data_IF_723020402010
#
_entry.id   IF_723020402010
#
_cell.length_a   1.000
_cell.length_b   1.000
_cell.length_c   1.000
_cell.angle_alpha   90.00
_cell.angle_beta   90.00
_cell.angle_gamma   90.00
#
_symmetry.space_group_name_H-M   'P 1'
#
loop_
_entity.id
_entity.type
_entity.pdbx_description
1 polymer ?
#
# COMPACT_ATOMS: atom_id res chain seq x y z
N UNK A 1 7.57 -5.42 -9.44
CA UNK A 1 7.12 -5.36 -10.26
C UNK A 1 6.81 -5.51 -11.30
N UNK A 2 6.48 -5.17 -11.28
CA UNK A 2 6.07 -4.74 -12.18
C UNK A 2 4.95 -4.87 -12.27
N UNK A 3 4.50 -4.83 -12.71
CA UNK A 3 3.69 -5.30 -12.81
C UNK A 3 2.93 -5.33 -13.82
N UNK A 4 3.08 -5.14 -14.43
CA UNK A 4 2.84 -5.13 -15.69
C UNK A 4 1.60 -5.62 -15.52
N UNK A 5 0.89 -5.41 -16.16
CA UNK A 5 0.11 -5.69 -15.69
C UNK A 5 -1.17 -5.40 -16.99
N UNK A 6 -0.61 -5.13 -17.80
CA UNK A 6 -1.90 -4.94 -18.25
C UNK A 6 -2.61 -5.00 -18.34
N UNK A 7 -3.21 -4.24 -19.05
CA UNK A 7 -3.85 -4.38 -19.01
C UNK A 7 -4.99 -3.99 -18.09
N UNK A 8 -5.71 -5.01 -17.78
CA UNK A 8 -6.38 -4.48 -16.56
C UNK A 8 -6.03 -4.20 -15.35
N UNK A 9 -5.27 -4.59 -14.87
CA UNK A 9 -4.96 -4.39 -13.65
C UNK A 9 -3.66 -3.37 -13.42
N UNK A 10 -4.05 -2.19 -14.06
CA UNK A 10 -3.20 -1.13 -14.04
C UNK A 10 -3.25 -0.20 -12.81
N UNK A 11 -2.39 -0.11 -11.85
CA UNK A 11 -2.21 0.58 -10.62
C UNK A 11 -2.39 1.84 -10.45
N UNK A 12 -2.89 2.69 -9.92
CA UNK A 12 -2.94 4.16 -9.93
C UNK A 12 -3.11 4.43 -8.38
N UNK A 13 -1.78 5.13 -8.09
CA UNK A 13 -1.55 5.31 -7.30
C UNK A 13 -2.80 7.01 -6.51
N UNK A 14 -2.89 6.77 -5.51
CA UNK A 14 -4.49 7.14 -4.66
C UNK A 14 -3.42 8.63 -3.89
N UNK A 15 -2.84 8.14 -3.04
CA UNK A 15 -2.44 8.67 -1.92
C UNK A 15 -1.44 8.07 -1.30
N UNK A 16 -0.23 8.78 -0.70
CA UNK A 16 0.61 8.43 0.31
C UNK A 16 0.51 9.21 1.25
N UNK A 17 1.17 8.72 2.42
CA UNK A 17 1.35 9.57 3.83
C UNK A 17 2.46 8.94 4.06
N UNK A 18 3.47 9.57 4.74
CA UNK A 18 4.34 8.98 5.51
C UNK A 18 4.01 8.92 7.35
N UNK A 19 4.62 8.06 8.50
CA UNK A 19 4.32 8.25 9.35
C UNK A 19 6.00 7.88 9.89
N UNK A 20 5.86 8.26 11.38
CA UNK A 20 6.67 7.69 12.41
C UNK A 20 6.82 6.44 12.33
N UNK A 21 7.98 5.95 12.30
CA UNK A 21 8.10 4.43 12.43
C UNK A 21 7.13 3.60 13.98
N UNK A 22 6.61 2.85 13.23
CA UNK A 22 5.10 2.27 13.92
C UNK A 22 5.38 0.68 13.92
N UNK A 23 6.11 0.04 14.85
CA UNK A 23 5.88 -1.55 14.74
C UNK A 23 4.72 -2.32 14.14
N UNK A 24 3.61 -1.63 14.67
CA UNK A 24 2.28 -2.53 14.14
C UNK A 24 1.59 -2.06 12.80
N UNK A 25 2.41 -1.14 12.19
CA UNK A 25 2.23 -0.77 10.99
C UNK A 25 1.87 -1.95 10.12
N UNK A 26 2.47 -2.88 9.82
CA UNK A 26 2.70 -4.21 8.73
C UNK A 26 1.19 -4.78 9.26
N UNK A 27 0.72 -4.88 10.63
CA UNK A 27 -0.70 -5.62 11.09
C UNK A 27 -1.97 -4.42 10.30
N UNK A 28 -1.54 -3.15 10.65
CA UNK A 28 -2.71 -2.45 10.21
C UNK A 28 -3.18 -2.67 8.46
N UNK A 29 -1.97 -2.66 7.59
CA UNK A 29 -1.80 -2.37 6.18
C UNK A 29 -2.58 -4.27 5.83
N UNK A 30 -2.06 -5.16 6.68
CA UNK A 30 -2.59 -6.49 6.24
C UNK A 30 -3.38 -6.15 6.45
N UNK A 31 -4.22 -5.73 7.64
CA UNK A 31 -5.68 -5.63 7.78
C UNK A 31 -6.29 -4.99 6.60
N UNK A 32 -5.74 -4.01 6.23
CA UNK A 32 -6.38 -3.19 5.32
C UNK A 32 -6.60 -3.67 4.15
N UNK A 33 -5.55 -4.23 3.61
CA UNK A 33 -5.96 -5.38 2.12
C UNK A 33 -6.59 -6.07 2.34
N UNK A 34 -6.42 -7.44 3.51
CA UNK A 34 -7.87 -8.22 3.66
C UNK A 34 -9.39 -7.81 3.66
N UNK A 35 -9.53 -6.75 4.56
CA UNK A 35 -10.53 -6.20 4.42
C UNK A 35 -11.12 -5.62 3.35
N UNK A 36 -10.46 -4.88 2.32
CA UNK A 36 -11.22 -4.19 1.47
C UNK A 36 -10.42 -4.61 0.06
N UNK A 37 -10.14 -5.92 -0.14
CA UNK A 37 -9.46 -6.29 -1.16
C UNK A 37 -10.58 -6.30 -2.32
N UNK A 38 -11.99 -6.50 -2.16
CA UNK A 38 -12.92 -6.57 -3.00
C UNK A 38 -12.95 -4.99 -3.16
N UNK A 39 -12.52 -4.08 -2.44
CA UNK A 39 -12.51 -2.93 -3.02
C UNK A 39 -12.22 -2.07 -4.09
N UNK A 40 -10.94 -2.79 -4.38
CA UNK A 40 -10.16 -2.44 -5.82
C UNK A 40 -9.22 -1.67 -5.39
N UNK A 41 -9.12 -1.74 -4.05
CA UNK A 41 -7.65 -0.62 -3.49
C UNK A 41 -6.95 -1.68 -2.77
N UNK A 42 -5.61 -1.26 -3.17
CA UNK A 42 -4.46 -1.78 -2.50
C UNK A 42 -3.49 -1.03 -1.74
N UNK A 43 -3.22 -1.78 -0.39
CA UNK A 43 -2.50 -0.57 0.46
C UNK A 43 -1.05 -1.26 0.55
N UNK A 44 0.38 -0.39 -0.11
CA UNK A 44 1.40 -0.80 0.08
C UNK A 44 2.05 -0.13 1.26
N UNK A 45 3.07 -0.47 2.17
CA UNK A 45 4.20 -0.26 2.59
C UNK A 45 5.56 -0.21 2.39
N UNK A 46 6.18 1.20 2.25
CA UNK A 46 7.57 0.98 2.32
C UNK A 46 8.31 2.02 3.25
N UNK A 47 9.47 1.42 4.14
CA UNK A 47 10.33 1.77 4.14
C UNK A 47 11.75 2.59 4.23
N UNK A 48 11.99 3.64 4.79
CA UNK A 48 13.10 4.43 4.07
C UNK A 48 14.44 4.26 5.43
N UNK A 49 15.62 4.55 4.93
CA UNK A 49 16.83 4.21 5.52
C UNK A 49 16.33 4.96 7.01
N UNK A 50 15.97 6.00 7.21
CA UNK A 50 15.67 6.21 8.57
C UNK A 50 14.73 5.50 9.57
N UNK A 51 13.91 4.81 8.66
CA UNK A 51 12.76 3.95 9.54
C UNK A 51 11.30 4.47 9.12
N UNK A 52 11.61 5.71 8.58
CA UNK A 52 9.55 5.89 8.26
C UNK A 52 9.42 5.25 7.47
N UNK A 53 8.07 5.52 8.16
CA UNK A 53 6.98 4.28 6.68
C UNK A 53 6.03 5.17 6.41
N UNK A 54 6.20 4.42 4.42
CA UNK A 54 5.24 5.58 3.85
C UNK A 54 3.88 4.42 3.63
N UNK A 55 2.76 4.95 3.60
CA UNK A 55 1.93 4.27 3.28
C UNK A 55 1.54 4.65 1.81
N UNK A 56 1.06 3.42 1.19
CA UNK A 56 0.85 3.88 -0.12
C UNK A 56 -0.91 3.18 -0.72
N UNK A 57 -1.61 3.99 -1.38
CA UNK A 57 -2.99 3.55 -1.69
C UNK A 57 -3.25 3.44 -3.54
N UNK A 58 -3.54 2.71 -3.64
CA UNK A 58 -3.74 2.23 -5.08
C UNK A 58 -4.82 1.36 -5.69
N UNK A 59 -5.65 2.32 -6.86
CA UNK A 59 -6.90 1.70 -7.10
C UNK A 59 -6.32 0.76 -8.38
N UNK A 60 -7.11 -0.19 -8.56
CA UNK A 60 -7.17 -1.18 -9.40
C UNK A 60 -8.12 -1.05 -10.73
#
# INVERSE_FOLDING_TARGET
>A
MSVENKGAGKLELIATKTFTPYPEMYKVVDFLNKTLKEKQVIFGLTKDEKGHMTLSIYET
#
